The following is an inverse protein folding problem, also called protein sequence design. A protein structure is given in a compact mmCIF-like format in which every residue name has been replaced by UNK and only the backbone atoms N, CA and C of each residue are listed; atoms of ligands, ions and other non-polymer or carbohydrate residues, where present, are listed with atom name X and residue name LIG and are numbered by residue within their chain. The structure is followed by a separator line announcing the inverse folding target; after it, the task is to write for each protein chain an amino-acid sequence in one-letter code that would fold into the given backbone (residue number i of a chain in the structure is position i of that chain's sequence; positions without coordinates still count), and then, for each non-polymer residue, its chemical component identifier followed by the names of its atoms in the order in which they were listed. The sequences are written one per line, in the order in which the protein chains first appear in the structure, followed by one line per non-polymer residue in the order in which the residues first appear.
data_IF_168330487539
#
_entry.id   IF_168330487539
#
_cell.length_a   1.000
_cell.length_b   1.000
_cell.length_c   1.000
_cell.angle_alpha   90.00
_cell.angle_beta   90.00
_cell.angle_gamma   90.00
#
_symmetry.space_group_name_H-M   'P 1'
#
loop_
_entity.id
_entity.type
_entity.pdbx_description
1 polymer ?
#
# COMPACT_ATOMS: atom_id res chain seq x y z
N UNK A 1 4.49 -52.86 19.41
CA UNK A 1 3.41 -52.11 18.67
C UNK A 1 3.92 -50.85 17.71
N UNK A 2 3.64 -51.25 16.96
CA UNK A 2 3.81 -49.77 15.96
C UNK A 2 3.36 -48.58 15.79
N UNK A 3 4.09 -47.88 15.90
CA UNK A 3 3.67 -45.84 15.37
C UNK A 3 3.11 -45.90 14.06
N UNK A 4 1.62 -45.68 14.35
CA UNK A 4 0.64 -44.67 13.08
C UNK A 4 0.95 -43.31 13.19
N UNK A 5 2.21 -42.77 12.26
CA UNK A 5 2.19 -41.39 11.86
C UNK A 5 0.75 -40.74 10.77
N UNK A 6 0.59 -39.89 10.79
CA UNK A 6 -0.74 -38.96 10.43
C UNK A 6 0.01 -39.21 9.07
N UNK A 7 -1.62 -38.99 8.16
CA UNK A 7 -1.34 -38.51 6.76
C UNK A 7 -2.57 -37.51 6.39
N UNK A 8 -1.79 -36.15 6.62
CA UNK A 8 -2.66 -35.05 6.10
C UNK A 8 -2.90 -34.92 4.47
N UNK A 9 -4.41 -34.29 4.06
CA UNK A 9 -4.61 -34.50 2.98
C UNK A 9 -3.84 -33.89 2.20
N UNK A 10 -3.28 -34.09 0.82
CA UNK A 10 -2.86 -32.94 0.18
C UNK A 10 -3.49 -31.96 -0.88
N UNK A 11 -3.19 -31.01 -0.74
CA UNK A 11 -3.61 -29.65 -1.19
C UNK A 11 -4.15 -30.00 -3.17
N UNK A 12 -5.39 -29.79 -3.58
CA UNK A 12 -5.88 -30.15 -4.79
C UNK A 12 -5.09 -29.13 -6.10
N UNK A 13 -4.23 -29.98 -6.58
CA UNK A 13 -3.63 -29.02 -7.92
C UNK A 13 -5.04 -28.89 -8.72
N UNK A 14 -5.03 -27.64 -9.16
CA UNK A 14 -6.54 -27.67 -10.37
C UNK A 14 -5.47 -28.42 -11.77
N UNK A 15 -6.18 -29.16 -12.05
CA UNK A 15 -6.07 -29.80 -13.07
C UNK A 15 -6.00 -28.92 -13.91
N UNK A 16 -5.23 -29.01 -15.50
CA UNK A 16 -5.22 -28.50 -16.45
C UNK A 16 -6.30 -28.96 -17.72
N UNK A 17 -7.11 -28.20 -18.02
CA UNK A 17 -7.93 -28.26 -18.84
C UNK A 17 -7.51 -28.81 -20.31
N UNK A 18 -8.44 -29.81 -20.99
CA UNK A 18 -7.86 -30.47 -21.83
C UNK A 18 -8.43 -29.70 -23.46
N UNK A 19 -7.82 -29.45 -24.42
CA UNK A 19 -8.18 -28.55 -25.40
C UNK A 19 -9.05 -28.18 -26.14
N UNK A 20 -10.23 -29.21 -26.06
CA UNK A 20 -11.52 -29.42 -26.45
C UNK A 20 -12.22 -28.73 -25.21
N UNK A 21 -11.87 -28.66 -24.09
CA UNK A 21 -12.46 -27.79 -23.22
C UNK A 21 -12.43 -26.29 -23.40
N UNK A 22 -10.84 -26.07 -23.61
CA UNK A 22 -10.66 -24.56 -23.91
C UNK A 22 -11.29 -24.22 -25.31
N UNK A 23 -11.42 -25.30 -25.98
CA UNK A 23 -12.11 -24.62 -27.15
C UNK A 23 -13.47 -24.31 -27.06
N UNK A 24 -14.04 -24.64 -26.38
CA UNK A 24 -15.47 -24.97 -26.04
C UNK A 24 -15.99 -23.48 -24.90
N UNK A 25 -14.75 -22.75 -24.61
CA UNK A 25 -15.28 -21.92 -23.65
C UNK A 25 -15.28 -20.49 -24.33
N UNK A 26 -16.20 -19.62 -24.01
CA UNK A 26 -16.49 -18.62 -24.71
C UNK A 26 -15.75 -17.47 -24.77
N UNK A 27 -14.62 -17.12 -24.49
CA UNK A 27 -13.29 -16.75 -23.81
C UNK A 27 -12.60 -16.60 -25.39
N UNK A 28 -12.61 -18.57 -25.24
CA UNK A 28 -11.57 -18.68 -26.67
C UNK A 28 -12.41 -18.33 -27.67
N UNK A 29 -13.72 -18.84 -28.32
CA UNK A 29 -14.25 -18.36 -29.03
C UNK A 29 -14.42 -16.83 -29.37
N UNK A 30 -14.24 -15.67 -28.33
CA UNK A 30 -13.91 -14.03 -28.75
C UNK A 30 -12.90 -14.31 -29.26
N UNK A 31 -11.73 -14.97 -28.68
CA UNK A 31 -10.32 -14.71 -28.85
C UNK A 31 -10.38 -14.32 -30.30
N UNK A 32 -10.26 -16.09 -30.89
CA UNK A 32 -10.15 -16.38 -32.59
C UNK A 32 -11.16 -15.23 -32.96
N UNK A 33 -12.14 -14.65 -32.93
CA UNK A 33 -12.83 -13.18 -33.54
C UNK A 33 -11.95 -12.29 -33.64
N UNK A 34 -11.54 -11.90 -32.36
CA UNK A 34 -10.83 -10.46 -32.41
C UNK A 34 -9.36 -10.38 -32.34
N UNK A 35 -8.68 -11.09 -31.65
CA UNK A 35 -7.34 -10.64 -30.82
C UNK A 35 -6.35 -12.13 -31.25
N UNK A 36 -6.60 -13.31 -31.06
CA UNK A 36 -5.74 -14.63 -31.02
C UNK A 36 -4.60 -14.63 -31.66
N UNK A 37 -3.73 -15.03 -31.67
CA UNK A 37 -2.39 -14.71 -32.39
C UNK A 37 -2.58 -15.21 -33.89
N UNK A 38 -2.86 -16.24 -34.17
CA UNK A 38 -3.25 -17.30 -35.02
C UNK A 38 -4.59 -16.94 -36.20
N UNK A 39 -5.46 -16.35 -35.81
CA UNK A 39 -6.95 -15.81 -36.37
C UNK A 39 -6.46 -15.09 -37.80
N UNK A 40 -6.75 -15.38 -38.65
CA UNK A 40 -6.68 -14.68 -40.17
C UNK A 40 -7.47 -13.72 -40.13
N UNK A 41 -8.83 -13.61 -40.10
CA UNK A 41 -9.89 -12.72 -40.30
C UNK A 41 -9.96 -12.01 -38.91
N UNK A 42 -9.54 -11.09 -38.42
CA UNK A 42 -10.24 -10.61 -36.97
C UNK A 42 -10.62 -9.73 -37.19
N UNK A 43 -12.45 -9.31 -36.49
CA UNK A 43 -12.80 -8.39 -36.19
C UNK A 43 -12.46 -6.97 -35.77
N UNK A 44 -12.82 -5.48 -36.23
CA UNK A 44 -12.15 -4.72 -35.41
C UNK A 44 -12.63 -4.61 -34.51
N UNK A 45 -12.10 -3.13 -33.35
CA UNK A 45 -11.93 -3.45 -32.30
C UNK A 45 -13.34 -2.55 -31.51
N UNK A 46 -14.45 -3.61 -30.57
CA UNK A 46 -15.60 -3.34 -30.10
C UNK A 46 -15.45 -3.41 -28.98
N UNK A 47 -15.98 -2.06 -28.30
CA UNK A 47 -16.04 -1.83 -27.05
C UNK A 47 -17.07 -2.74 -26.10
N UNK A 48 -18.08 -3.28 -26.44
CA UNK A 48 -18.92 -4.54 -26.27
C UNK A 48 -18.71 -5.62 -25.77
N UNK A 49 -17.37 -5.56 -26.66
CA UNK A 49 -16.93 -7.36 -26.36
C UNK A 49 -15.50 -7.11 -25.18
N UNK A 50 -15.41 -6.21 -24.76
CA UNK A 50 -14.62 -5.37 -23.76
C UNK A 50 -15.24 -5.46 -22.43
N UNK A 51 -16.71 -4.97 -22.58
CA UNK A 51 -17.94 -4.34 -21.34
C UNK A 51 -17.84 -6.09 -21.03
N UNK A 52 -18.58 -6.81 -22.05
CA UNK A 52 -19.15 -8.13 -21.84
C UNK A 52 -18.01 -9.01 -21.03
N UNK A 53 -16.36 -8.79 -21.92
CA UNK A 53 -15.41 -9.47 -21.12
C UNK A 53 -15.34 -9.87 -19.80
N UNK A 54 -15.31 -7.98 -19.29
CA UNK A 54 -15.06 -7.72 -18.16
C UNK A 54 -15.97 -8.21 -17.29
N UNK A 55 -17.90 -7.99 -17.70
CA UNK A 55 -18.76 -8.24 -16.45
C UNK A 55 -19.35 -9.30 -16.48
N UNK A 56 -18.94 -10.47 -17.73
CA UNK A 56 -19.49 -11.59 -17.85
C UNK A 56 -18.77 -12.92 -17.12
N UNK A 57 -17.47 -12.29 -17.70
CA UNK A 57 -16.43 -13.32 -17.59
C UNK A 57 -15.78 -13.04 -16.19
N UNK A 58 -15.26 -11.77 -16.14
CA UNK A 58 -13.81 -11.87 -14.96
C UNK A 58 -15.35 -11.52 -13.55
N UNK A 59 -16.02 -10.43 -13.78
CA UNK A 59 -17.03 -10.29 -12.67
C UNK A 59 -17.84 -10.76 -12.02
N UNK A 60 -18.46 -11.53 -13.14
CA UNK A 60 -19.66 -12.84 -12.65
C UNK A 60 -18.95 -13.96 -12.18
N UNK A 61 -17.68 -14.33 -12.75
CA UNK A 61 -17.06 -15.28 -12.24
C UNK A 61 -16.26 -15.28 -10.95
N UNK A 62 -16.54 -13.72 -10.91
CA UNK A 62 -15.77 -13.43 -8.78
C UNK A 62 -14.13 -13.47 -9.13
N UNK A 63 -13.70 -13.12 -10.07
CA UNK A 63 -12.27 -13.45 -11.03
C UNK A 63 -11.70 -14.76 -10.49
N UNK A 64 -12.26 -15.35 -11.50
CA UNK A 64 -11.61 -16.85 -11.72
C UNK A 64 -10.34 -16.77 -12.18
N UNK A 65 -9.71 -16.94 -11.62
CA UNK A 65 -7.61 -17.58 -12.17
C UNK A 65 -7.89 -17.86 -13.41
N UNK A 66 -8.81 -19.18 -13.69
CA UNK A 66 -8.92 -20.05 -14.64
C UNK A 66 -9.11 -19.30 -16.03
N UNK A 67 -10.37 -17.75 -15.91
CA UNK A 67 -11.04 -17.20 -16.38
C UNK A 67 -9.73 -16.07 -17.43
N UNK A 68 -9.00 -15.56 -16.39
CA UNK A 68 -7.89 -14.86 -16.21
C UNK A 68 -6.50 -15.41 -16.79
N UNK A 69 -6.39 -16.43 -16.36
CA UNK A 69 -5.06 -17.23 -17.31
C UNK A 69 -6.07 -17.66 -19.03
N UNK A 70 -6.70 -17.79 -19.10
CA UNK A 70 -7.72 -18.45 -20.52
C UNK A 70 -7.66 -16.68 -21.41
N UNK A 71 -8.04 -15.52 -20.96
CA UNK A 71 -7.75 -13.88 -21.45
C UNK A 71 -6.04 -14.27 -21.52
N UNK A 72 -5.34 -14.37 -20.77
CA UNK A 72 -3.80 -14.27 -20.75
C UNK A 72 -3.19 -14.37 -21.61
N UNK A 73 -3.16 -16.17 -21.69
CA UNK A 73 -3.02 -16.94 -22.59
C UNK A 73 -3.15 -16.52 -24.30
N UNK A 74 -4.44 -16.14 -24.64
CA UNK A 74 -4.75 -15.49 -26.02
C UNK A 74 -4.58 -14.80 -26.20
N UNK A 75 -3.46 -13.70 -25.55
CA UNK A 75 -2.92 -12.30 -25.60
C UNK A 75 -3.55 -10.97 -26.07
N UNK A 76 -4.83 -11.45 -24.71
CA UNK A 76 -5.83 -10.42 -24.60
C UNK A 76 -5.30 -9.00 -24.40
N UNK A 77 -4.22 -8.87 -23.54
CA UNK A 77 -3.75 -7.77 -23.23
C UNK A 77 -3.07 -7.03 -24.55
N UNK A 78 -2.00 -7.50 -25.49
CA UNK A 78 -1.06 -7.33 -26.17
C UNK A 78 -1.71 -7.39 -27.46
N UNK A 79 -2.82 -8.42 -28.31
CA UNK A 79 -3.61 -7.84 -29.41
C UNK A 79 -4.76 -7.05 -29.69
N UNK A 80 -5.70 -7.06 -27.73
CA UNK A 80 -6.79 -6.45 -27.89
C UNK A 80 -6.79 -5.12 -26.79
N UNK A 81 -6.35 -5.30 -25.77
CA UNK A 81 -6.99 -4.37 -24.73
C UNK A 81 -5.72 -2.67 -25.37
N UNK A 82 -4.68 -3.51 -24.96
CA UNK A 82 -3.44 -2.13 -25.09
C UNK A 82 -2.81 -1.38 -26.65
N UNK A 83 -3.37 -2.02 -27.48
CA UNK A 83 -3.61 -1.79 -28.37
C UNK A 83 -4.36 -0.75 -28.92
N UNK A 84 -5.42 -0.53 -28.28
CA UNK A 84 -6.99 -0.22 -28.48
C UNK A 84 -7.30 1.12 -27.28
N UNK A 85 -6.34 0.93 -26.63
CA UNK A 85 -6.31 1.82 -25.02
C UNK A 85 -6.24 2.90 -25.49
N UNK A 86 -7.10 4.31 -25.32
CA UNK A 86 -7.00 5.79 -25.40
C UNK A 86 -7.28 6.23 -23.94
N UNK A 87 -7.15 7.74 -23.82
CA UNK A 87 -7.83 8.37 -22.75
C UNK A 87 -8.74 8.31 -23.12
N UNK A 88 -10.08 8.57 -24.28
CA UNK A 88 -10.91 8.98 -24.94
C UNK A 88 -12.59 7.52 -24.63
N UNK A 89 -11.11 6.00 -24.29
CA UNK A 89 -12.04 5.30 -24.46
C UNK A 89 -12.19 4.68 -23.19
N UNK A 90 -11.17 4.86 -22.26
CA UNK A 90 -11.03 4.59 -21.32
C UNK A 90 -11.86 4.60 -19.76
N UNK A 91 -12.61 3.06 -19.65
CA UNK A 91 -13.62 2.73 -18.62
C UNK A 91 -13.34 1.86 -17.53
N UNK A 92 -13.96 1.96 -16.63
CA UNK A 92 -13.37 0.64 -15.74
C UNK A 92 -13.22 -0.79 -16.34
N UNK A 93 -14.06 -1.61 -17.11
CA UNK A 93 -13.69 -2.39 -17.90
C UNK A 93 -12.37 -2.64 -18.79
N UNK A 94 -12.23 -1.40 -19.12
CA UNK A 94 -10.55 -1.38 -19.70
C UNK A 94 -9.18 -1.53 -18.62
N UNK A 95 -9.62 -0.57 -17.54
CA UNK A 95 -8.72 -0.11 -16.39
C UNK A 95 -8.53 -2.11 -15.62
N UNK A 96 -9.38 -2.48 -14.97
CA UNK A 96 -9.70 -3.59 -14.67
C UNK A 96 -8.95 -5.04 -15.41
N UNK A 97 -9.36 -4.54 -16.41
CA UNK A 97 -9.21 -5.94 -17.06
C UNK A 97 -7.36 -5.69 -17.95
N UNK A 98 -6.98 -4.60 -18.16
CA UNK A 98 -5.64 -4.20 -18.33
C UNK A 98 -4.75 -5.03 -16.87
N UNK A 99 -4.85 -4.64 -15.62
CA UNK A 99 -4.89 -5.00 -14.30
C UNK A 99 -4.61 -6.22 -13.74
N UNK A 100 -5.57 -6.85 -14.61
CA UNK A 100 -5.87 -8.63 -14.11
C UNK A 100 -4.91 -9.54 -14.89
N UNK A 101 -5.11 -8.69 -16.43
CA UNK A 101 -3.84 -9.18 -17.12
C UNK A 101 -2.67 -9.58 -16.67
N UNK A 102 -2.35 -7.79 -16.42
CA UNK A 102 -1.08 -7.66 -16.17
C UNK A 102 -0.73 -8.47 -14.42
N UNK A 103 -1.53 -8.42 -13.29
CA UNK A 103 -1.18 -8.96 -12.34
C UNK A 103 -1.28 -10.89 -12.50
N UNK A 104 -2.02 -11.47 -13.61
CA UNK A 104 -2.10 -12.46 -13.91
C UNK A 104 -0.37 -13.13 -14.44
N UNK A 105 0.36 -12.00 -14.94
CA UNK A 105 1.54 -12.19 -16.05
C UNK A 105 2.62 -12.35 -14.66
N UNK A 106 2.43 -11.78 -13.67
CA UNK A 106 3.12 -11.97 -12.59
C UNK A 106 2.99 -13.31 -11.76
N UNK A 107 1.73 -13.37 -11.76
CA UNK A 107 1.34 -14.59 -11.44
C UNK A 107 2.25 -15.70 -11.60
N UNK A 108 2.14 -16.32 -13.07
CA UNK A 108 2.42 -16.62 -13.97
C UNK A 108 4.31 -16.41 -14.33
N UNK A 109 4.76 -15.72 -13.79
CA UNK A 109 6.00 -15.06 -13.71
C UNK A 109 6.50 -14.80 -15.32
N UNK A 110 6.13 -14.27 -16.10
CA UNK A 110 6.33 -13.82 -17.44
C UNK A 110 6.51 -12.70 -18.12
N UNK A 111 6.84 -12.04 -18.99
CA UNK A 111 7.13 -10.50 -19.22
C UNK A 111 6.06 -9.73 -19.22
N UNK A 112 5.74 -8.55 -18.06
CA UNK A 112 4.21 -7.94 -18.28
C UNK A 112 4.32 -6.48 -18.44
N UNK A 113 5.76 -6.01 -18.85
CA UNK A 113 5.72 -4.43 -19.03
C UNK A 113 6.01 -4.70 -20.71
N UNK A 114 6.22 -5.56 -21.44
CA UNK A 114 6.87 -5.25 -22.81
C UNK A 114 5.67 -4.78 -23.68
N UNK A 115 4.32 -4.91 -23.45
CA UNK A 115 3.59 -4.15 -24.38
C UNK A 115 3.31 -2.40 -24.13
N UNK A 116 3.76 -2.33 -22.99
CA UNK A 116 3.69 -0.93 -22.55
C UNK A 116 4.67 -0.07 -23.19
N UNK A 117 6.39 -0.50 -23.24
CA UNK A 117 7.28 -0.27 -23.36
C UNK A 117 6.99 0.18 -25.03
N UNK A 118 6.15 -1.06 -25.35
CA UNK A 118 6.26 -0.41 -27.17
C UNK A 118 5.38 0.19 -27.70
N UNK A 119 4.57 0.88 -26.83
CA UNK A 119 3.61 1.83 -26.74
C UNK A 119 3.32 2.84 -25.88
N UNK A 120 4.05 3.79 -25.04
CA UNK A 120 4.20 4.23 -23.80
C UNK A 120 3.01 5.82 -23.84
N UNK A 121 2.96 5.86 -25.14
CA UNK A 121 2.47 7.17 -25.06
C UNK A 121 0.85 7.47 -24.34
N UNK A 122 0.02 6.48 -23.66
CA UNK A 122 -1.12 6.33 -22.75
C UNK A 122 -0.73 5.86 -21.33
N UNK A 123 0.57 5.14 -21.43
CA UNK A 123 0.93 4.98 -19.60
C UNK A 123 0.29 5.71 -18.54
N UNK A 124 0.91 6.69 -18.80
CA UNK A 124 0.65 8.28 -17.79
C UNK A 124 -0.99 8.01 -17.52
N UNK A 125 -1.60 8.64 -18.42
CA UNK A 125 -3.23 8.47 -18.30
C UNK A 125 -3.38 6.95 -17.63
N UNK A 126 -3.34 6.27 -18.16
CA UNK A 126 -3.87 5.13 -17.32
C UNK A 126 -3.52 5.23 -16.04
N UNK A 127 -1.81 4.69 -15.15
CA UNK A 127 -1.86 5.01 -14.40
C UNK A 127 -2.24 5.83 -13.57
N UNK A 128 -2.54 7.07 -13.80
CA UNK A 128 -3.39 8.04 -13.38
C UNK A 128 -4.56 7.82 -13.12
N UNK A 129 -5.59 7.59 -13.80
CA UNK A 129 -6.75 6.41 -13.64
C UNK A 129 -6.89 5.19 -12.33
N UNK A 130 -6.21 4.23 -12.56
CA UNK A 130 -5.75 3.43 -11.71
C UNK A 130 -5.50 3.91 -10.10
N UNK A 131 -4.91 5.05 -9.96
CA UNK A 131 -4.32 5.46 -9.09
C UNK A 131 -5.80 6.36 -8.09
N UNK A 132 -6.22 7.07 -9.30
CA UNK A 132 -7.61 7.46 -8.78
C UNK A 132 -9.21 6.35 -8.80
N UNK A 133 -8.93 5.27 -9.11
CA UNK A 133 -9.52 4.01 -8.73
C UNK A 133 -9.04 3.60 -7.63
N UNK A 134 -8.12 3.52 -7.31
CA UNK A 134 -7.62 3.09 -5.83
C UNK A 134 -8.43 3.57 -4.91
N UNK A 135 -7.95 5.20 -4.94
CA UNK A 135 -8.52 6.20 -3.76
C UNK A 135 -9.85 6.47 -3.76
N UNK A 136 -10.77 5.80 -4.84
CA UNK A 136 -12.29 5.52 -4.63
C UNK A 136 -13.08 5.25 -3.93
N UNK A 137 -13.77 6.37 -3.32
CA UNK A 137 -14.69 6.04 -2.11
C UNK A 137 -15.69 4.88 -2.25
N UNK A 138 -17.02 4.92 -1.39
CA UNK A 138 -18.23 4.03 -1.57
C UNK A 138 -19.05 5.20 -2.73
N UNK A 139 -18.59 6.19 -3.24
CA UNK A 139 -19.10 6.78 -4.47
C UNK A 139 -18.97 6.19 -5.35
N UNK A 140 -18.35 5.50 -5.68
CA UNK A 140 -17.57 4.98 -6.45
C UNK A 140 -18.52 3.46 -7.17
N UNK A 141 -18.47 2.74 -8.22
CA UNK A 141 -18.33 1.71 -8.52
C UNK A 141 -17.66 0.59 -7.71
N UNK A 142 -16.72 0.20 -7.45
CA UNK A 142 -15.73 -0.56 -7.61
C UNK A 142 -16.00 -1.24 -6.06
N UNK A 143 -16.38 -2.15 -6.36
CA UNK A 143 -16.49 -3.60 -5.13
C UNK A 143 -14.84 -3.49 -3.89
N UNK A 144 -14.73 -4.27 -3.22
CA UNK A 144 -13.18 -4.24 -2.67
C UNK A 144 -12.53 -5.25 -2.92
N UNK A 145 -13.29 -6.41 -3.70
CA UNK A 145 -12.74 -6.97 -4.61
C UNK A 145 -11.98 -6.33 -5.91
N UNK A 146 -11.95 -5.83 -6.62
CA UNK A 146 -12.08 -4.40 -7.97
C UNK A 146 -10.74 -3.83 -6.95
N UNK A 147 -10.76 -3.10 -6.20
CA UNK A 147 -9.88 -2.15 -5.28
C UNK A 147 -8.57 -2.97 -4.60
N UNK A 148 -9.28 -4.60 -4.42
CA UNK A 148 -7.49 -5.49 -4.25
C UNK A 148 -6.76 -5.60 -5.34
N UNK A 149 -7.47 -5.97 -6.45
CA UNK A 149 -6.56 -6.31 -7.69
C UNK A 149 -5.81 -4.83 -8.03
N UNK A 150 -6.84 -3.71 -7.64
CA UNK A 150 -5.50 -2.62 -8.27
C UNK A 150 -4.66 -2.17 -7.26
N UNK A 151 -4.84 -2.64 -6.07
CA UNK A 151 -3.80 -2.74 -5.06
C UNK A 151 -2.74 -3.48 -5.61
N UNK A 152 -2.88 -5.14 -6.03
CA UNK A 152 -1.91 -5.49 -6.41
C UNK A 152 -0.92 -5.30 -7.52
N UNK A 153 -1.84 -4.56 -8.53
CA UNK A 153 -1.45 -3.85 -9.69
C UNK A 153 -0.23 -3.11 -9.63
N UNK A 154 -0.78 -1.88 -8.27
CA UNK A 154 0.08 -1.37 -7.71
C UNK A 154 1.63 -1.62 -7.10
N UNK A 155 1.50 -2.36 -6.30
CA UNK A 155 2.53 -3.34 -6.04
C UNK A 155 3.60 -3.52 -6.88
N UNK A 156 2.70 -4.36 -8.16
CA UNK A 156 4.17 -4.74 -9.18
C UNK A 156 4.72 -3.58 -9.65
N UNK A 157 4.09 -2.58 -9.60
CA UNK A 157 4.36 -1.74 -10.41
C UNK A 157 5.63 -0.64 -9.87
N UNK A 158 5.28 -0.53 -7.72
CA UNK A 158 6.27 -0.55 -7.34
C UNK A 158 7.66 -1.30 -6.79
N UNK A 159 7.28 -2.57 -7.00
CA UNK A 159 8.38 -3.87 -7.46
C UNK A 159 8.97 -3.85 -8.42
N UNK A 160 8.92 -2.63 -9.73
CA UNK A 160 9.09 -2.88 -11.16
C UNK A 160 10.01 -1.36 -11.46
N UNK A 161 10.57 -0.96 -10.68
CA UNK A 161 11.38 0.64 -10.82
C UNK A 161 12.51 0.37 -11.58
N UNK A 162 13.07 -0.77 -12.29
CA UNK A 162 14.13 -1.15 -13.53
C UNK A 162 13.39 -0.48 -14.54
N UNK A 163 11.97 -0.96 -14.83
CA UNK A 163 11.41 -0.23 -16.05
C UNK A 163 11.12 0.98 -16.24
N UNK A 164 11.86 1.69 -17.09
CA UNK A 164 11.77 2.95 -17.03
C UNK A 164 10.59 4.07 -16.63
N UNK A 165 9.49 3.48 -18.10
CA UNK A 165 8.13 3.79 -17.78
C UNK A 165 7.32 4.03 -16.88
N UNK A 166 7.81 2.95 -15.83
CA UNK A 166 6.88 2.40 -14.11
C UNK A 166 7.39 3.39 -13.54
N UNK A 167 9.08 3.17 -13.19
CA UNK A 167 9.68 4.42 -12.53
C UNK A 167 9.25 6.23 -12.85
N UNK A 168 9.23 6.39 -13.71
CA UNK A 168 8.74 7.52 -14.03
C UNK A 168 7.51 8.16 -13.46
N UNK A 169 6.71 7.37 -13.19
CA UNK A 169 4.96 7.29 -12.77
C UNK A 169 5.02 7.24 -11.21
N UNK A 170 5.93 6.33 -10.75
CA UNK A 170 6.43 5.99 -9.29
C UNK A 170 6.81 6.58 -8.85
N UNK A 171 7.89 7.41 -9.53
CA UNK A 171 9.02 8.32 -8.25
C UNK A 171 8.33 9.66 -7.91
N UNK A 172 7.30 10.06 -8.43
CA UNK A 172 6.34 11.42 -8.06
C UNK A 172 5.84 11.01 -7.02
N UNK A 173 5.38 9.92 -6.40
CA UNK A 173 4.74 9.14 -5.21
C UNK A 173 5.24 8.65 -4.00
N UNK A 174 6.65 8.57 -4.57
CA UNK A 174 8.05 7.91 -3.59
C UNK A 174 9.40 9.20 -3.16
N UNK A 175 9.13 10.22 -3.71
CA UNK A 175 9.81 11.55 -3.54
C UNK A 175 9.82 12.10 -2.33
N UNK A 176 10.94 13.19 -1.84
CA UNK A 176 10.71 13.90 -0.74
C UNK A 176 9.55 14.94 -0.77
N UNK A 177 8.96 15.13 -1.51
CA UNK A 177 8.04 15.93 -1.47
C UNK A 177 6.73 15.36 -1.02
N UNK A 178 6.83 14.12 -1.00
CA UNK A 178 5.50 13.51 -0.01
C UNK A 178 5.32 13.76 0.89
N UNK A 179 6.76 14.13 1.66
CA UNK A 179 6.48 14.41 3.13
C UNK A 179 5.72 15.54 3.68
N UNK A 180 5.30 16.43 2.18
CA UNK A 180 4.08 17.38 2.46
C UNK A 180 2.52 16.88 3.25
N UNK A 181 2.67 15.44 3.24
CA UNK A 181 1.12 14.97 4.09
C UNK A 181 2.09 15.11 5.49
N UNK A 182 2.68 15.23 5.75
CA UNK A 182 3.29 15.00 7.41
C UNK A 182 2.85 15.59 8.30
N UNK A 183 2.68 15.64 9.23
CA UNK A 183 2.42 16.91 10.38
C UNK A 183 3.30 17.99 10.56
N UNK A 184 3.14 18.87 10.38
CA UNK A 184 4.24 20.48 10.84
C UNK A 184 5.45 20.08 11.64
N UNK A 185 4.91 20.01 12.25
CA UNK A 185 5.83 19.61 13.36
C UNK A 185 6.65 18.35 13.27
N UNK A 186 6.54 17.37 12.70
CA UNK A 186 7.27 16.13 12.18
C UNK A 186 7.60 16.68 10.95
N UNK A 187 7.64 17.41 10.45
CA UNK A 187 8.71 17.57 9.27
C UNK A 187 9.14 18.77 9.20
N UNK A 188 8.95 19.32 10.51
CA UNK A 188 10.16 20.19 11.02
C UNK A 188 11.43 19.65 11.79
N UNK A 189 11.16 18.45 12.62
CA UNK A 189 11.68 17.90 13.33
C UNK A 189 12.58 17.06 12.62
N UNK A 190 12.29 16.02 11.38
CA UNK A 190 13.08 15.26 9.97
C UNK A 190 13.72 16.44 9.59
N UNK A 191 13.73 17.76 9.22
CA UNK A 191 14.76 18.54 8.36
C UNK A 191 15.21 18.98 9.25
N UNK A 192 15.47 19.29 10.48
CA UNK A 192 16.32 19.45 11.59
C UNK A 192 17.50 18.79 11.95
N UNK A 193 17.21 17.94 11.87
CA UNK A 193 18.47 16.34 11.72
C UNK A 193 18.97 16.10 10.78
N UNK A 194 18.38 16.60 9.61
CA UNK A 194 19.77 16.96 8.32
C UNK A 194 19.64 18.00 7.93
N UNK A 195 20.09 19.08 7.97
CA UNK A 195 19.83 19.95 7.58
C UNK A 195 20.24 20.48 6.29
N UNK A 196 20.40 19.41 5.46
CA UNK A 196 20.87 19.41 3.93
C UNK A 196 19.35 19.55 3.15
N UNK A 197 18.43 18.90 3.88
CA UNK A 197 17.10 18.31 3.80
C UNK A 197 16.58 19.82 3.97
N UNK A 198 16.47 20.69 4.80
CA UNK A 198 15.98 21.74 4.78
C UNK A 198 16.12 22.94 3.22
N UNK A 199 17.49 22.85 2.60
CA UNK A 199 17.35 23.41 1.86
C UNK A 199 16.55 23.01 0.54
N UNK A 200 16.52 21.80 0.01
CA UNK A 200 16.21 21.00 -1.21
C UNK A 200 14.42 21.13 -0.79
N UNK A 201 13.84 21.21 0.19
CA UNK A 201 12.47 21.23 0.61
C UNK A 201 12.02 22.74 0.34
N UNK A 202 12.98 23.99 0.91
CA UNK A 202 12.32 25.01 0.27
C UNK A 202 12.37 25.25 -1.06
N UNK A 203 13.32 24.73 -1.56
CA UNK A 203 13.34 24.76 -3.02
C UNK A 203 12.04 24.04 -3.59
N UNK A 204 11.81 23.07 -3.09
CA UNK A 204 10.49 22.16 -3.32
C UNK A 204 9.45 22.65 -3.43
N UNK A 205 8.86 23.96 -1.78
CA UNK A 205 8.15 24.56 -1.70
C UNK A 205 8.06 25.66 -2.69
N UNK A 206 9.51 26.41 -2.91
CA UNK A 206 9.28 27.36 -3.79
C UNK A 206 8.90 26.98 -5.53
N UNK A 207 8.92 25.91 -5.67
CA UNK A 207 8.67 25.63 -7.37
C UNK A 207 7.12 24.61 -6.97
N UNK A 208 6.71 24.30 -5.79
CA UNK A 208 5.00 24.08 -6.12
C UNK A 208 4.45 25.62 -5.78
N UNK A 209 4.82 26.52 -5.19
CA UNK A 209 3.96 27.99 -5.08
C UNK A 209 4.04 28.75 -6.40
N UNK A 210 4.98 28.42 -7.33
CA UNK A 210 4.84 28.70 -8.63
C UNK A 210 4.23 28.11 -9.62
N UNK A 211 3.46 26.80 -9.35
CA UNK A 211 2.71 26.00 -10.11
C UNK A 211 1.38 27.08 -10.27
N UNK A 212 0.79 26.35 -11.56
CA UNK A 212 -0.69 26.80 -11.57
C UNK A 212 -1.31 25.92 -11.11
N UNK A 213 -2.59 26.19 -11.29
CA UNK A 213 -4.25 25.52 -10.23
C UNK A 213 -4.19 24.15 -10.50
N UNK A 214 -4.14 23.91 -11.59
CA UNK A 214 -3.93 22.10 -12.13
C UNK A 214 -2.91 21.77 -11.86
N UNK A 215 -1.71 22.01 -12.36
CA UNK A 215 -0.31 21.35 -11.78
C UNK A 215 -0.11 21.35 -10.44
N UNK A 216 -0.71 22.41 -9.60
CA UNK A 216 -0.45 22.62 -8.10
C UNK A 216 -1.30 21.05 -7.13
N UNK A 217 -2.72 20.59 -8.00
CA UNK A 217 -4.05 19.96 -7.34
C UNK A 217 -3.41 18.59 -7.77
N UNK A 218 -2.46 18.47 -9.39
CA UNK A 218 -1.86 16.99 -9.38
C UNK A 218 -0.87 16.80 -8.65
N UNK A 219 0.14 17.85 -8.17
CA UNK A 219 1.25 17.05 -7.45
C UNK A 219 0.62 17.27 -6.46
N UNK A 220 -0.21 17.35 -5.51
CA UNK A 220 -0.91 17.41 -4.10
C UNK A 220 -1.43 15.91 -4.09
N UNK A 221 -2.41 15.68 -5.60
CA UNK A 221 -2.87 14.26 -5.48
C UNK A 221 -1.50 13.48 -5.25
N UNK A 222 -0.66 13.40 -6.28
CA UNK A 222 0.48 12.44 -6.49
C UNK A 222 1.33 12.33 -5.12
N UNK A 223 1.54 13.62 -4.41
CA UNK A 223 2.29 13.49 -3.27
C UNK A 223 1.90 12.89 -2.04
N UNK A 224 0.64 13.11 -1.82
CA UNK A 224 -0.33 12.62 -0.68
C UNK A 224 -0.97 11.38 -1.15
N UNK A 225 -0.56 10.88 -2.13
CA UNK A 225 -1.36 9.00 -2.32
C UNK A 225 -1.10 8.26 -1.47
N UNK A 226 0.04 7.89 -1.18
CA UNK A 226 0.10 6.91 -0.10
C UNK A 226 -0.70 7.31 0.58
N UNK A 227 -0.13 8.44 1.28
CA UNK A 227 -0.61 9.11 2.75
C UNK A 227 -2.74 8.34 2.74
N UNK A 228 -3.04 9.01 1.73
CA UNK A 228 -4.40 9.00 1.57
C UNK A 228 -4.90 6.97 1.26
N UNK A 229 -4.25 6.40 0.69
CA UNK A 229 -4.51 5.34 0.78
C UNK A 229 -4.26 4.34 1.93
N UNK A 230 -2.70 5.10 3.12
CA UNK A 230 -3.12 4.43 4.15
C UNK A 230 -4.37 4.83 5.23
N UNK A 231 -4.45 6.28 4.99
CA UNK A 231 -6.10 6.41 5.59
C UNK A 231 -7.33 5.69 4.98
N UNK A 232 -7.48 5.78 3.64
CA UNK A 232 -8.58 4.73 3.35
C UNK A 232 -8.26 3.55 3.97
N UNK A 233 -6.93 2.58 3.96
CA UNK A 233 -7.05 1.02 4.42
C UNK A 233 -7.34 1.07 6.05
N UNK A 234 -7.22 1.99 6.66
CA UNK A 234 -7.40 2.43 8.27
C UNK A 234 -9.34 2.44 8.45
N UNK A 235 -9.71 2.87 7.98
CA UNK A 235 -10.94 3.01 7.61
C UNK A 235 -11.79 1.78 7.37
N UNK A 236 -11.18 0.47 6.03
CA UNK A 236 -11.57 -0.50 6.05
C UNK A 236 -11.23 -1.70 7.30
N UNK A 237 -9.70 -1.63 7.62
CA UNK A 237 -9.48 -2.09 8.85
C UNK A 237 -10.08 -1.94 9.93
N UNK A 238 -10.66 -0.88 10.41
CA UNK A 238 -11.55 -0.77 11.36
C UNK A 238 -12.82 -0.89 11.68
N UNK A 239 -13.13 -1.14 10.17
CA UNK A 239 -14.47 -1.49 10.41
C UNK A 239 -14.44 -3.23 10.62
N UNK A 240 -13.49 -3.91 10.02
CA UNK A 240 -14.05 -5.11 10.97
C UNK A 240 -14.26 -5.45 12.28
N UNK A 241 -15.18 -6.01 12.71
CA UNK A 241 -15.26 -6.32 13.98
C UNK A 241 -14.80 -7.79 15.06
N UNK A 242 -14.26 -7.09 16.18
CA UNK A 242 -13.21 -8.49 16.77
C UNK A 242 -14.11 -10.01 16.43
N UNK A 243 -15.27 -10.15 16.49
CA UNK A 243 -15.69 -11.21 16.75
C UNK A 243 -17.22 -11.31 15.60
N UNK A 244 -18.06 -12.16 15.04
CA UNK A 244 -18.99 -12.59 14.67
C UNK A 244 -18.58 -12.34 13.55
N UNK A 245 -19.47 -12.50 11.79
CA UNK A 245 -19.52 -12.27 10.42
C UNK A 245 -18.54 -11.35 10.06
N UNK A 246 -17.19 -12.09 9.13
CA UNK A 246 -16.54 -11.04 8.39
C UNK A 246 -16.63 -11.11 7.14
N UNK A 247 -16.25 -10.00 6.04
CA UNK A 247 -16.15 -10.15 4.69
C UNK A 247 -14.92 -10.37 3.93
N UNK A 248 -14.43 -11.83 3.68
CA UNK A 248 -13.42 -12.08 3.41
C UNK A 248 -12.55 -10.88 2.30
N UNK A 249 -13.84 -9.94 1.51
CA UNK A 249 -12.89 -9.40 0.48
C UNK A 249 -12.34 -8.08 1.52
N UNK A 250 -12.82 -8.06 2.93
CA UNK A 250 -11.85 -7.11 3.64
C UNK A 250 -10.82 -7.30 4.18
N UNK A 251 -10.75 -8.39 4.80
CA UNK A 251 -9.59 -9.66 5.17
C UNK A 251 -8.39 -9.72 4.06
N UNK A 252 -8.45 -9.59 2.87
CA UNK A 252 -8.02 -9.97 1.12
C UNK A 252 -7.42 -8.59 1.45
N UNK A 253 -8.17 -7.57 1.16
CA UNK A 253 -8.09 -6.21 0.76
C UNK A 253 -6.84 -5.76 1.54
N UNK A 254 -6.90 -6.11 3.12
CA UNK A 254 -6.15 -5.99 4.07
C UNK A 254 -4.67 -6.25 3.98
N UNK A 255 -5.09 -8.00 3.64
CA UNK A 255 -3.40 -8.53 3.36
C UNK A 255 -2.64 -7.90 2.50
N UNK A 256 -3.27 -7.87 1.02
CA UNK A 256 -2.82 -7.91 0.26
C UNK A 256 -1.96 -5.66 0.23
N UNK A 257 -2.93 -4.97 0.98
CA UNK A 257 -2.26 -3.33 1.29
C UNK A 257 -1.00 -3.87 2.72
N UNK A 258 -0.64 -4.75 3.65
CA UNK A 258 0.39 -4.90 4.13
C UNK A 258 1.62 -5.13 3.42
N UNK A 259 1.49 -6.42 2.30
CA UNK A 259 2.12 -6.89 1.71
C UNK A 259 2.52 -5.92 0.81
N UNK A 260 1.76 -4.68 0.33
CA UNK A 260 2.72 -3.45 -0.67
C UNK A 260 3.28 -2.81 0.10
N UNK A 261 2.69 -2.64 1.67
CA UNK A 261 3.91 -1.94 2.69
C UNK A 261 5.09 -2.19 2.99
N UNK A 262 5.01 -3.64 3.18
CA UNK A 262 6.31 -4.61 3.26
C UNK A 262 7.37 -4.71 2.00
N UNK A 263 6.82 -4.16 0.60
CA UNK A 263 7.63 -4.36 -0.20
C UNK A 263 8.33 -2.94 -0.50
N UNK A 264 7.38 -1.77 -0.10
CA UNK A 264 7.63 -0.36 0.02
C UNK A 264 9.11 -0.31 0.90
N UNK A 265 8.75 -0.93 2.00
CA UNK A 265 10.00 -0.73 3.18
C UNK A 265 10.82 -1.36 3.13
N UNK A 266 10.72 -2.48 2.53
CA UNK A 266 11.78 -3.34 1.94
C UNK A 266 12.97 -3.05 0.98
N UNK A 267 12.72 -1.94 -0.19
CA UNK A 267 12.99 -1.81 -0.79
C UNK A 267 13.94 0.17 -0.60
N UNK A 268 15.07 0.30 -0.85
CA UNK A 268 15.28 1.67 -0.28
C UNK A 268 15.16 2.86 -1.00
N UNK A 269 14.84 2.53 -2.75
CA UNK A 269 14.08 3.69 -3.07
C UNK A 269 12.97 4.13 -2.53
N UNK A 270 11.95 3.51 -2.26
CA UNK A 270 10.89 3.32 -1.99
C UNK A 270 10.96 4.00 -0.84
N UNK A 271 11.42 3.27 0.29
CA UNK A 271 11.57 2.94 1.80
C UNK A 271 12.29 4.96 2.42
N UNK A 272 13.12 5.34 1.54
CA UNK A 272 13.95 6.53 2.02
C UNK A 272 13.22 7.52 1.94
N UNK A 273 11.65 7.92 1.83
CA UNK A 273 10.90 9.17 2.10
C UNK A 273 9.31 8.67 2.74
N UNK A 274 9.31 7.28 2.39
CA UNK A 274 8.08 6.77 2.74
C UNK A 274 8.17 6.26 4.59
N UNK A 275 9.28 5.48 5.05
CA UNK A 275 9.36 5.13 6.23
C UNK A 275 8.89 6.30 7.30
N UNK A 276 9.05 7.53 7.30
CA UNK A 276 8.87 8.54 7.81
C UNK A 276 7.26 9.14 7.91
N UNK A 277 7.26 8.63 6.71
CA UNK A 277 5.56 9.09 6.62
C UNK A 277 4.69 7.64 7.17
N UNK A 278 4.83 6.51 6.38
CA UNK A 278 4.35 5.77 7.82
C UNK A 278 4.32 5.37 9.12
N UNK A 279 5.40 5.86 9.72
CA UNK A 279 5.43 5.96 11.24
C UNK A 279 4.72 7.21 11.54
N UNK A 280 4.71 8.49 10.67
CA UNK A 280 3.96 9.63 11.51
C UNK A 280 2.25 9.32 11.05
N UNK A 281 1.50 8.29 10.43
CA UNK A 281 0.37 7.63 9.88
C UNK A 281 -0.29 6.93 11.07
N UNK A 282 0.74 6.45 12.17
CA UNK A 282 0.63 5.50 12.81
C UNK A 282 -0.06 4.05 12.56
N UNK A 283 0.10 3.71 11.27
CA UNK A 283 -0.25 2.29 10.79
C UNK A 283 -0.08 0.95 11.48
N UNK A 284 0.96 0.53 12.34
CA UNK A 284 1.55 0.12 12.88
C UNK A 284 0.83 -0.04 14.63
N UNK A 285 0.78 0.77 15.05
CA UNK A 285 -0.52 0.77 15.94
C UNK A 285 -2.05 0.68 15.84
N UNK A 286 -2.57 1.12 14.96
CA UNK A 286 -3.97 1.18 14.27
C UNK A 286 -4.21 -0.36 13.74
N UNK A 287 -3.08 -1.44 13.50
CA UNK A 287 -2.85 -2.68 12.69
C UNK A 287 -3.02 -3.28 14.27
N UNK A 288 -1.76 -3.11 15.16
CA UNK A 288 -2.18 -3.58 16.73
C UNK A 288 -3.28 -3.43 17.20
N UNK A 289 -4.06 -2.23 17.61
CA UNK A 289 -5.50 -2.12 18.10
C UNK A 289 -6.86 -2.88 16.98
N UNK A 290 -6.42 -3.45 16.23
CA UNK A 290 -7.42 -3.69 14.94
C UNK A 290 -8.47 -5.12 15.66
N UNK A 291 -9.54 -4.70 15.59
CA UNK A 291 -10.36 -6.42 15.44
C UNK A 291 -9.92 -7.10 14.50
N UNK A 292 -9.14 -7.40 13.47
CA UNK A 292 -9.03 -8.10 12.58
C UNK A 292 -7.54 -9.19 13.15
N UNK A 293 -6.68 -8.37 14.58
CA UNK A 293 -5.82 -9.42 15.36
C UNK A 293 -6.32 -9.94 16.36
N UNK A 294 -7.66 -9.81 16.77
CA UNK A 294 -8.43 -11.07 17.45
C UNK A 294 -8.96 -12.44 16.86
N UNK A 295 -9.00 -11.81 15.51
CA UNK A 295 -9.46 -13.06 14.70
C UNK A 295 -8.70 -14.21 14.39
N UNK A 296 -7.94 -15.57 14.99
CA UNK A 296 -7.55 -16.31 15.14
C UNK A 296 -7.31 -17.09 13.76
N UNK A 297 -8.83 -17.17 13.21
CA UNK A 297 -8.58 -17.86 11.61
C UNK A 297 -8.49 -17.31 10.25
N UNK A 298 -9.32 -15.99 10.53
CA UNK A 298 -9.08 -15.13 9.51
C UNK A 298 -8.36 -14.22 9.23
N UNK A 299 -7.81 -13.59 10.65
CA UNK A 299 -6.96 -12.74 10.76
C UNK A 299 -4.94 -12.95 10.93
N UNK A 300 -4.96 -14.70 10.36
CA UNK A 300 -3.88 -15.10 11.16
C UNK A 300 -2.84 -14.83 9.82
N UNK A 301 -2.95 -14.78 8.82
CA UNK A 301 -1.82 -14.13 7.77
C UNK A 301 -1.61 -12.89 7.21
N UNK A 302 -3.27 -11.70 7.82
CA UNK A 302 -2.82 -10.34 8.68
C UNK A 302 -1.99 -10.29 9.12
N UNK A 303 -1.82 -11.30 10.24
CA UNK A 303 -0.73 -10.79 11.64
C UNK A 303 0.47 -11.67 11.23
N UNK A 304 0.69 -12.44 10.73
CA UNK A 304 2.06 -12.83 9.69
C UNK A 304 2.90 -12.02 9.19
N UNK A 305 1.85 -10.89 8.24
CA UNK A 305 2.45 -9.93 7.32
C UNK A 305 2.49 -8.81 7.90
N UNK A 306 1.47 -8.83 9.09
CA UNK A 306 1.89 -7.51 10.42
C UNK A 306 3.77 -7.43 10.70
N UNK A 307 3.96 -8.77 11.10
CA UNK A 307 5.18 -8.93 11.99
C UNK A 307 6.30 -9.05 11.20
N UNK A 308 6.21 -9.09 9.57
CA UNK A 308 7.01 -9.16 8.76
C UNK A 308 7.45 -7.30 8.43
N UNK A 309 6.08 -6.54 8.29
CA UNK A 309 6.18 -5.24 8.06
C UNK A 309 6.98 -4.34 9.78
N UNK A 310 6.66 -5.28 10.46
CA UNK A 310 7.51 -4.75 12.12
C UNK A 310 8.64 -4.83 11.81
N UNK A 311 9.17 -5.96 11.62
CA UNK A 311 10.74 -6.26 10.79
C UNK A 311 11.22 -4.74 10.09
N UNK A 312 10.90 -4.50 8.57
CA UNK A 312 10.97 -3.62 8.17
C UNK A 312 11.37 -2.21 8.31
N UNK A 313 9.75 -2.17 9.11
CA UNK A 313 10.18 -0.82 9.69
C UNK A 313 10.76 -0.12 10.77
N UNK A 314 11.15 -1.17 11.29
CA UNK A 314 12.25 -1.37 12.52
C UNK A 314 13.71 -1.68 11.81
N UNK A 315 13.67 -1.98 11.11
CA UNK A 315 15.10 -2.47 9.89
C UNK A 315 16.04 -1.30 10.71
N UNK A 316 17.66 -1.74 10.38
CA UNK A 316 18.38 -1.22 11.43
C UNK A 316 19.40 -0.39 9.85
N UNK A 317 18.90 0.49 9.29
CA UNK A 317 19.45 1.00 8.40
C UNK A 317 19.27 2.71 8.38
N UNK A 318 19.96 3.14 7.67
CA UNK A 318 20.09 4.53 7.63
C UNK A 318 19.31 5.17 6.05
N UNK A 319 17.81 5.13 6.06
CA UNK A 319 17.33 5.47 4.83
C UNK A 319 17.83 6.93 3.96
N UNK A 320 18.89 7.68 4.48
CA UNK A 320 19.11 8.69 3.49
C UNK A 320 20.72 8.27 3.22
N UNK A 321 21.31 6.90 4.03
CA UNK A 321 22.55 6.75 3.06
C UNK A 321 22.61 5.46 2.79
N UNK A 322 21.58 4.54 3.00
CA UNK A 322 21.40 2.99 2.73
C UNK A 322 22.13 2.79 3.63
N UNK A 323 23.55 2.82 4.32
CA UNK A 323 24.08 2.05 5.30
C UNK A 323 23.06 1.09 6.78
N UNK A 324 23.49 0.55 7.17
CA UNK A 324 23.52 -0.54 8.25
C UNK A 324 24.07 0.36 8.97
N UNK A 325 22.73 -0.15 10.04
CA UNK A 325 23.35 0.71 11.14
C UNK A 325 24.22 0.31 12.63
N UNK A 326 24.96 0.96 12.71
CA UNK A 326 25.84 0.09 13.97
C UNK A 326 25.04 0.16 15.56
N UNK A 327 25.48 -0.91 16.49
CA UNK A 327 24.91 -1.14 17.57
C UNK A 327 24.87 0.18 18.71
N UNK A 328 26.46 1.07 18.14
CA UNK A 328 26.21 2.24 18.73
C UNK A 328 25.21 3.14 18.28
N UNK A 329 25.00 3.48 16.91
CA UNK A 329 24.36 4.23 16.61
C UNK A 329 22.69 3.48 17.30
N UNK A 330 22.03 2.55 17.01
CA UNK A 330 21.12 2.05 17.26
C UNK A 330 20.83 2.45 18.83
N UNK A 331 21.63 2.20 19.70
CA UNK A 331 21.61 2.34 21.09
C UNK A 331 21.07 4.00 21.42
N UNK A 332 22.21 4.66 20.84
CA UNK A 332 22.22 6.18 20.54
C UNK A 332 20.48 7.09 20.39
N UNK A 333 20.15 6.27 18.86
CA UNK A 333 18.66 6.07 18.58
C UNK A 333 17.80 6.40 19.63
N UNK A 334 17.96 4.62 20.36
CA UNK A 334 16.81 4.49 21.21
C UNK A 334 16.95 5.60 22.79
N UNK A 335 18.08 5.93 22.93
CA UNK A 335 18.70 6.80 24.36
C UNK A 335 18.51 8.13 23.93
N UNK A 336 17.77 8.79 22.95
CA UNK A 336 17.73 9.91 22.05
C UNK A 336 16.16 10.24 22.32
N UNK A 337 15.29 8.98 21.97
CA UNK A 337 13.79 9.27 22.19
C UNK A 337 13.67 8.84 23.45
N UNK A 338 13.99 8.35 24.19
CA UNK A 338 13.84 8.20 25.43
C UNK A 338 13.92 10.12 26.19
N UNK A 339 15.44 10.10 25.87
CA UNK A 339 15.35 11.55 26.58
C UNK A 339 14.97 12.42 26.11
N UNK A 340 14.23 12.22 24.97
CA UNK A 340 13.47 13.49 24.16
C UNK A 340 11.77 13.62 25.20
N UNK A 341 11.31 11.89 25.44
CA UNK A 341 10.18 12.02 26.13
C UNK A 341 10.73 12.41 27.40
N UNK A 342 11.93 12.03 28.32
CA UNK A 342 12.04 12.23 29.62
C UNK A 342 11.84 14.37 29.63
N UNK A 343 12.28 14.37 28.86
CA UNK A 343 12.60 16.18 28.58
C UNK A 343 10.94 16.52 28.34
N UNK A 344 10.27 16.33 27.30
CA UNK A 344 8.89 16.74 27.70
C UNK A 344 8.12 16.32 28.94
N UNK A 345 8.17 15.42 29.56
CA UNK A 345 7.57 14.84 30.81
C UNK A 345 8.13 15.93 32.01
N UNK A 346 9.84 15.90 32.11
CA UNK A 346 10.24 17.37 33.31
C UNK A 346 9.32 18.66 32.40
N UNK A 347 9.09 19.04 31.36
CA UNK A 347 9.06 20.70 31.43
C UNK A 347 7.41 21.00 31.27
N UNK A 348 7.05 19.64 31.16
CA UNK A 348 5.15 19.84 30.96
C UNK A 348 4.22 18.98 31.75
N UNK A 349 4.85 18.02 32.47
CA UNK A 349 4.00 17.19 33.10
C UNK A 349 4.42 17.08 34.49
N UNK A 350 3.69 17.32 35.73
CA UNK A 350 4.38 17.03 37.17
C UNK A 350 4.17 15.79 37.63
N UNK A 351 3.08 15.08 36.85
CA UNK A 351 2.45 13.37 37.01
C UNK A 351 3.97 12.71 36.48
N UNK A 352 4.64 13.20 35.72
CA UNK A 352 5.55 12.50 35.16
C UNK A 352 7.33 12.77 35.93
N UNK A 353 7.52 13.63 36.65
CA UNK A 353 8.79 13.55 36.79
C UNK A 353 9.32 12.47 37.63
N UNK A 354 8.53 11.95 38.33
CA UNK A 354 9.98 10.91 38.51
C UNK A 354 10.44 9.76 37.56
N UNK A 355 9.13 9.51 36.27
CA UNK A 355 9.64 9.26 35.40
C UNK A 355 10.93 9.70 34.55
N UNK A 356 10.90 11.13 34.60
CA UNK A 356 11.82 11.94 33.64
C UNK A 356 13.25 11.99 34.60
N UNK A 357 13.28 12.08 35.82
CA UNK A 357 14.56 12.13 36.74
C UNK A 357 15.17 10.46 36.30
N UNK A 358 14.57 9.59 35.86
CA UNK A 358 15.26 8.07 36.36
C UNK A 358 16.16 7.54 35.16
N UNK A 359 16.67 6.69 35.41
CA UNK A 359 18.17 6.51 34.29
C UNK A 359 17.02 5.73 33.38
N UNK A 360 17.79 5.66 31.78
CA UNK A 360 16.99 5.23 30.76
C UNK A 360 16.43 3.73 31.05
N UNK A 361 17.63 2.95 31.73
CA UNK A 361 17.37 1.81 31.93
C UNK A 361 16.40 0.98 32.56
N UNK A 362 15.92 2.24 33.50
CA UNK A 362 14.63 1.73 34.37
C UNK A 362 13.05 2.00 33.66
N UNK A 363 12.90 2.47 32.91
CA UNK A 363 12.02 3.40 32.07
C UNK A 363 11.74 2.86 30.99
N UNK A 364 12.56 2.13 29.94
CA UNK A 364 12.66 1.93 28.21
C UNK A 364 12.06 0.90 28.17
N UNK A 365 11.85 -0.10 29.23
CA UNK A 365 10.88 -1.31 29.00
C UNK A 365 9.09 -1.35 29.02
N UNK A 366 8.74 -2.29 28.14
CA UNK A 366 7.36 -2.03 27.63
C UNK A 366 6.54 -1.93 29.69
N UNK A 367 6.41 -2.90 30.16
CA UNK A 367 6.66 -2.94 31.61
C UNK A 367 6.55 -1.51 32.45
N UNK A 368 7.36 -0.86 32.39
CA UNK A 368 7.98 0.44 33.22
C UNK A 368 7.15 1.22 32.32
N UNK A 369 7.14 1.57 31.18
CA UNK A 369 6.56 2.66 30.17
C UNK A 369 4.85 2.52 30.43
N UNK A 370 4.04 1.08 30.51
CA UNK A 370 3.21 1.15 30.90
C UNK A 370 2.36 1.41 32.25
N UNK A 371 3.10 1.32 32.93
CA UNK A 371 3.06 1.30 34.34
C UNK A 371 3.28 3.03 34.62
N UNK A 372 3.95 3.61 34.10
CA UNK A 372 4.09 5.06 34.27
C UNK A 372 3.19 5.94 33.61
N UNK A 373 2.73 5.84 32.33
CA UNK A 373 1.76 6.41 31.33
C UNK A 373 0.43 5.77 31.13
N UNK A 374 -0.07 4.67 31.66
CA UNK A 374 -1.24 4.20 31.37
C UNK A 374 -2.00 4.04 32.45
N UNK A 375 -2.02 5.58 33.83
CA UNK A 375 -2.53 6.00 34.84
C UNK A 375 -2.76 7.19 34.44
N UNK A 376 -2.43 8.05 33.16
CA UNK A 376 -2.64 9.01 32.60
C UNK A 376 -4.36 9.46 31.82
N UNK A 377 -4.25 9.85 32.02
CA UNK A 377 -5.89 10.24 30.89
C UNK A 377 -5.86 10.44 29.43
N UNK A 378 -6.62 10.39 28.61
CA UNK A 378 -6.22 10.41 26.93
C UNK A 378 -5.73 10.88 27.07
N UNK A 379 -6.40 12.75 27.47
CA UNK A 379 -5.73 13.91 27.02
C UNK A 379 -4.52 14.20 27.43
N UNK A 380 -3.85 13.85 28.42
CA UNK A 380 -2.36 14.10 28.71
C UNK A 380 -1.72 12.80 27.75
N UNK A 381 -1.80 11.85 27.82
CA UNK A 381 -1.56 10.95 26.57
C UNK A 381 -1.29 11.64 25.01
N UNK A 382 -2.34 12.09 24.75
CA UNK A 382 -2.45 13.32 23.75
C UNK A 382 -1.35 14.20 23.75
N UNK A 383 -1.58 15.22 24.91
CA UNK A 383 -0.37 16.15 24.94
C UNK A 383 0.64 15.64 25.07
N UNK A 384 1.16 14.45 25.44
CA UNK A 384 3.03 13.99 25.68
C UNK A 384 3.32 13.81 24.20
N UNK A 385 2.31 12.64 23.20
CA UNK A 385 2.83 12.69 22.22
C UNK A 385 2.48 13.84 21.09
N UNK A 386 1.86 15.12 21.43
CA UNK A 386 1.72 16.37 20.69
C UNK A 386 3.27 17.01 20.95
N UNK A 387 3.88 16.84 21.81
CA UNK A 387 5.00 17.57 22.26
C UNK A 387 6.38 16.46 21.49
N UNK A 388 6.00 15.21 21.29
CA UNK A 388 6.97 14.40 20.53
C UNK A 388 6.51 14.72 18.82
N UNK A 389 6.09 15.27 18.49
CA UNK A 389 5.25 15.91 17.39
C UNK A 389 4.55 13.97 16.42
N UNK A 390 4.22 13.63 17.35
CA UNK A 390 3.36 12.46 16.71
C UNK A 390 1.89 13.06 16.53
N UNK A 391 1.07 13.84 17.11
CA UNK A 391 -0.14 14.07 17.29
C UNK A 391 0.13 15.36 17.22
N UNK A 392 -1.51 15.91 16.35
CA UNK A 392 -1.05 17.58 16.21
C UNK A 392 -1.58 18.24 17.35
N UNK A 393 -1.32 20.07 17.65
CA UNK A 393 -1.27 20.19 19.57
C UNK A 393 -2.93 19.86 19.61
N UNK A 394 -3.12 19.53 21.05
CA UNK A 394 -4.43 19.39 21.92
C UNK A 394 -4.66 21.18 22.29
N UNK A 395 -5.87 21.45 21.53
CA UNK A 395 -5.84 22.82 21.84
C UNK A 395 -6.88 22.28 23.91
N UNK A 396 -6.35 23.86 23.89
CA UNK A 396 -7.21 24.01 25.29
C UNK A 396 -8.88 24.08 25.30
N UNK A 397 -9.41 22.77 26.40
CA UNK A 397 -10.93 22.47 26.29
C UNK A 397 -11.77 22.03 25.08
N UNK A 398 -10.41 21.25 24.56
CA UNK A 398 -11.12 20.21 23.46
C UNK A 398 -10.77 18.74 24.10
N UNK A 399 -11.28 17.94 23.98
CA UNK A 399 -10.79 16.17 24.22
C UNK A 399 -10.21 15.38 23.16
N UNK A 400 -9.34 14.50 23.42
CA UNK A 400 -8.98 14.05 22.19
C UNK A 400 -9.85 12.97 21.66
N UNK A 401 -9.69 12.80 20.35
CA UNK A 401 -10.45 11.86 19.25
C UNK A 401 -10.09 10.31 19.14
N UNK A 402 -8.72 10.51 20.14
CA UNK A 402 -7.79 9.48 19.85
C UNK A 402 -7.72 8.56 20.55
#
# INVERSE_FOLDING_TARGET
METTTEKGTPAKKIAAPSVSQINAEYVTQLANKYWAPHAKDKLPFDSKVLEDVYEKEILTSKFSIRKIMLLEFSQYLENYLWVNYTPEVSSKAFIMSICCIVNEKFRENVPAWEVFKKKPEHFPFFFKCVMEAVLAGDETDLTLKEQTVLLVFLDHCFNSLEVDLIREQVQQLISLPMWMCLLPSRLQHELKKVPKLQKFWNLIKKKFDKMDADAAERATRERSFLSSLIKKFTGVLMSIPPTGPVSMDKVHYCERFIELMIDLEALLPTRRWFNTMLDDSHLMVFCQLSGLIDRETEGHLFCQLLDMLKFYTGFEINDQTGNALTQKEMTTLHYDRITSLQRAAFAHFPELHDFAMANVAAVDTRESLTKQFGNLSPNMLHQVASYLCLLPELLEGQDTIY
#
